data_IF_100440704834
#
_entry.id   IF_100440704834
#
_cell.length_a   1.000
_cell.length_b   1.000
_cell.length_c   1.000
_cell.angle_alpha   90.00
_cell.angle_beta   90.00
_cell.angle_gamma   90.00
#
_symmetry.space_group_name_H-M   'P 1'
#
loop_
_entity.id
_entity.type
_entity.pdbx_description
1 polymer ?
#
# COMPACT_ATOMS: atom_id res chain seq x y z
N UNK A 1 -48.23 52.25 13.24
CA UNK A 1 -46.94 53.14 12.82
C UNK A 1 -46.25 52.11 12.44
N UNK A 2 -45.89 52.87 10.99
CA UNK A 2 -45.61 52.08 9.75
C UNK A 2 -43.81 52.20 9.53
N UNK A 3 -43.21 51.23 9.23
CA UNK A 3 -41.91 52.04 9.04
C UNK A 3 -41.25 51.02 7.79
N UNK A 4 -41.16 51.72 7.20
CA UNK A 4 -40.78 51.83 5.81
C UNK A 4 -39.70 50.94 4.75
N UNK A 5 -39.36 50.23 3.65
CA UNK A 5 -38.65 49.27 3.43
C UNK A 5 -37.73 50.35 2.45
N UNK A 6 -36.33 50.09 2.82
CA UNK A 6 -35.45 50.88 1.92
C UNK A 6 -34.71 49.88 0.90
N UNK A 7 -34.84 50.04 -0.82
CA UNK A 7 -34.06 48.45 -1.53
C UNK A 7 -32.72 49.76 -1.58
N UNK A 8 -31.70 48.43 -1.64
CA UNK A 8 -30.17 49.09 -2.39
C UNK A 8 -30.14 48.02 -3.11
N UNK A 9 -30.32 48.89 -4.42
CA UNK A 9 -29.97 48.37 -5.93
C UNK A 9 -28.27 48.52 -5.75
N UNK A 10 -27.46 47.49 -5.99
CA UNK A 10 -26.11 47.66 -6.60
C UNK A 10 -25.79 47.31 -7.89
N UNK A 11 -25.56 48.16 -8.68
CA UNK A 11 -25.54 47.57 -10.38
C UNK A 11 -24.17 46.46 -10.51
N UNK A 12 -24.35 45.57 -11.26
CA UNK A 12 -23.49 44.81 -11.73
C UNK A 12 -22.65 45.48 -12.77
N UNK A 13 -21.27 45.95 -12.91
CA UNK A 13 -20.66 46.24 -13.76
C UNK A 13 -19.45 45.35 -14.59
N UNK A 14 -20.31 45.09 -16.10
CA UNK A 14 -19.49 44.04 -17.29
C UNK A 14 -17.89 44.55 -17.02
N UNK A 15 -17.00 43.64 -17.03
CA UNK A 15 -15.74 43.55 -17.24
C UNK A 15 -15.56 42.92 -18.19
N UNK A 16 -15.28 42.98 -19.45
CA UNK A 16 -14.89 42.80 -20.61
C UNK A 16 -13.55 41.95 -20.64
N UNK A 17 -13.36 40.82 -20.87
CA UNK A 17 -12.35 40.25 -21.29
C UNK A 17 -11.71 39.61 -22.37
N UNK A 18 -10.85 40.71 -23.17
CA UNK A 18 -10.39 40.80 -24.64
C UNK A 18 -9.27 39.38 -24.31
N UNK A 19 -9.67 38.53 -25.20
CA UNK A 19 -9.14 37.64 -25.91
C UNK A 19 -7.73 37.78 -26.37
N UNK A 20 -6.18 38.00 -25.88
CA UNK A 20 -5.22 38.12 -26.98
C UNK A 20 -4.67 36.95 -27.32
N UNK A 21 -5.17 36.52 -28.50
CA UNK A 21 -3.87 35.48 -29.32
C UNK A 21 -2.82 35.86 -29.41
N UNK A 22 -1.65 34.93 -29.04
CA UNK A 22 -0.13 34.90 -29.12
C UNK A 22 0.11 33.96 -29.73
N UNK A 23 0.21 33.86 -31.02
CA UNK A 23 0.78 31.98 -31.76
C UNK A 23 2.08 32.83 -31.22
N UNK A 24 2.74 31.47 -30.77
CA UNK A 24 4.52 31.39 -30.59
C UNK A 24 4.57 30.16 -31.43
N UNK A 25 5.63 29.88 -32.15
CA UNK A 25 6.63 28.69 -33.10
C UNK A 25 6.96 27.70 -32.37
N UNK A 26 6.96 26.59 -32.60
CA UNK A 26 7.77 25.56 -32.41
C UNK A 26 9.30 25.83 -32.43
N UNK A 27 10.24 25.18 -32.08
CA UNK A 27 11.51 24.70 -32.15
C UNK A 27 11.55 23.16 -32.61
N UNK A 28 12.44 23.05 -33.12
CA UNK A 28 12.89 21.79 -33.16
C UNK A 28 13.93 21.34 -32.52
N UNK A 29 14.75 19.95 -32.50
CA UNK A 29 15.62 19.02 -32.65
C UNK A 29 15.55 18.29 -31.46
N UNK A 30 15.88 16.93 -31.25
CA UNK A 30 15.92 16.29 -30.23
C UNK A 30 17.46 16.02 -30.55
N UNK A 31 18.33 15.84 -29.29
CA UNK A 31 19.58 15.40 -30.17
C UNK A 31 19.68 13.62 -29.76
N UNK A 32 20.47 13.47 -30.51
CA UNK A 32 20.80 12.22 -30.45
C UNK A 32 20.74 11.46 -29.48
N UNK A 33 20.54 10.56 -28.78
CA UNK A 33 21.02 9.75 -27.92
C UNK A 33 21.76 8.27 -27.97
N UNK A 34 23.16 8.48 -27.94
CA UNK A 34 24.64 7.78 -28.71
C UNK A 34 24.19 6.02 -27.86
N UNK A 35 23.69 5.05 -28.33
CA UNK A 35 24.02 3.71 -28.07
C UNK A 35 25.82 3.65 -27.23
N UNK A 36 25.21 3.18 -26.17
CA UNK A 36 26.74 2.17 -25.60
C UNK A 36 27.02 0.82 -25.95
N UNK A 37 27.80 -0.04 -26.07
CA UNK A 37 27.94 -1.14 -26.87
C UNK A 37 27.86 -1.92 -25.55
N UNK A 38 27.20 -2.72 -25.64
CA UNK A 38 27.00 -4.01 -24.72
C UNK A 38 28.62 -5.11 -24.81
N UNK A 39 29.50 -4.94 -23.41
CA UNK A 39 30.30 -5.87 -23.42
C UNK A 39 30.08 -6.85 -22.38
N UNK A 40 30.33 -8.32 -23.70
CA UNK A 40 30.04 -9.28 -23.03
C UNK A 40 31.40 -9.85 -22.33
N UNK A 41 31.03 -11.05 -21.10
CA UNK A 41 32.30 -11.83 -21.00
C UNK A 41 34.01 -11.78 -21.10
N UNK A 42 34.00 -12.01 -19.56
CA UNK A 42 35.22 -12.49 -19.70
C UNK A 42 35.09 -13.25 -18.15
N UNK A 43 35.30 -14.71 -18.47
CA UNK A 43 35.83 -15.44 -17.83
C UNK A 43 37.70 -15.84 -17.55
N UNK A 44 38.34 -15.51 -16.56
CA UNK A 44 39.20 -15.87 -16.20
C UNK A 44 39.90 -16.37 -15.07
N UNK A 45 39.72 -17.68 -14.98
CA UNK A 45 40.94 -18.68 -14.24
C UNK A 45 41.95 -17.98 -13.43
N UNK A 46 41.90 -18.49 -12.27
CA UNK A 46 43.02 -18.48 -11.26
C UNK A 46 43.43 -19.34 -10.40
N UNK A 47 43.23 -20.86 -10.42
CA UNK A 47 44.55 -21.44 -9.95
C UNK A 47 45.74 -20.77 -8.51
N UNK A 48 45.12 -21.92 -7.67
CA UNK A 48 45.49 -22.24 -6.13
C UNK A 48 47.17 -21.91 -6.27
N UNK A 49 47.64 -21.36 -5.23
CA UNK A 49 48.57 -21.92 -4.57
C UNK A 49 48.54 -22.23 -3.19
N UNK A 50 49.04 -23.80 -2.93
CA UNK A 50 49.07 -24.59 -1.64
C UNK A 50 50.36 -23.86 -0.37
N UNK A 51 49.82 -24.71 0.46
CA UNK A 51 50.70 -25.38 1.87
C UNK A 51 51.53 -24.51 2.08
N UNK A 52 51.39 -24.49 3.98
CA UNK A 52 52.20 -25.24 4.43
C UNK A 52 51.52 -24.98 6.10
N UNK A 53 51.60 -26.07 6.68
CA UNK A 53 52.15 -27.28 7.28
C UNK A 53 52.78 -26.65 8.74
N UNK A 54 51.97 -27.02 10.05
CA UNK A 54 52.65 -27.02 11.32
C UNK A 54 52.66 -26.24 12.58
N UNK A 55 51.49 -26.63 13.35
CA UNK A 55 52.08 -26.93 14.69
C UNK A 55 50.72 -26.79 15.54
N UNK A 56 50.34 -27.75 16.38
CA UNK A 56 49.82 -28.44 17.42
C UNK A 56 50.09 -28.21 18.48
N UNK A 57 49.95 -27.55 19.76
CA UNK A 57 49.77 -28.68 20.81
C UNK A 57 48.48 -27.98 21.68
N UNK A 58 47.42 -29.41 21.75
CA UNK A 58 46.97 -29.31 23.52
C UNK A 58 46.06 -28.93 23.90
N UNK A 59 45.32 -29.80 24.36
CA UNK A 59 43.94 -30.06 25.07
C UNK A 59 43.79 -29.13 26.34
N UNK A 60 42.29 -28.61 26.12
CA UNK A 60 41.86 -28.17 27.38
C UNK A 60 40.15 -28.86 27.03
N UNK A 61 39.62 -29.27 27.64
CA UNK A 61 38.31 -30.00 27.59
C UNK A 61 37.08 -28.56 27.97
N UNK A 62 36.10 -28.75 27.49
CA UNK A 62 35.03 -27.25 27.77
C UNK A 62 34.28 -28.53 28.76
N UNK A 63 34.32 -27.43 29.57
CA UNK A 63 32.85 -27.74 31.08
C UNK A 63 31.88 -27.47 30.31
N UNK A 64 31.04 -28.79 30.05
CA UNK A 64 29.27 -28.45 30.33
C UNK A 64 28.39 -27.95 31.32
N UNK A 65 28.53 -26.37 30.61
CA UNK A 65 27.32 -25.76 31.61
C UNK A 65 25.79 -26.31 31.10
N UNK A 66 25.63 -26.56 31.77
CA UNK A 66 24.28 -27.00 31.25
C UNK A 66 22.83 -25.70 31.50
N UNK A 67 22.51 -25.14 30.57
CA UNK A 67 21.44 -23.95 30.84
C UNK A 67 19.97 -24.40 30.45
N UNK A 68 19.15 -24.31 31.30
CA UNK A 68 18.15 -24.89 31.50
C UNK A 68 17.10 -24.25 30.11
N UNK A 69 16.72 -25.35 29.22
CA UNK A 69 16.43 -25.05 27.85
C UNK A 69 14.69 -25.14 28.32
N UNK A 70 14.24 -25.13 29.52
CA UNK A 70 12.66 -25.10 29.67
C UNK A 70 11.94 -23.80 29.93
N UNK A 71 12.65 -22.83 30.29
CA UNK A 71 12.01 -21.25 30.10
C UNK A 71 11.48 -20.48 28.94
N UNK A 72 12.08 -21.18 27.67
CA UNK A 72 11.27 -20.60 26.17
C UNK A 72 10.71 -20.71 25.72
N UNK A 73 10.36 -22.36 26.21
CA UNK A 73 8.98 -23.18 25.31
C UNK A 73 7.57 -22.79 26.11
N UNK A 74 7.71 -22.08 27.44
CA UNK A 74 6.70 -21.77 27.75
C UNK A 74 5.81 -20.33 27.25
N UNK A 75 6.71 -19.35 27.14
CA UNK A 75 6.58 -18.27 26.59
C UNK A 75 6.38 -17.84 25.31
N UNK A 76 6.69 -19.26 24.19
CA UNK A 76 5.60 -19.53 23.02
C UNK A 76 4.84 -20.16 23.26
N UNK A 77 4.60 -20.53 23.31
CA UNK A 77 2.97 -21.37 24.16
C UNK A 77 2.13 -20.12 24.14
N UNK A 78 1.95 -19.43 26.01
CA UNK A 78 1.53 -18.31 26.15
C UNK A 78 1.33 -17.37 24.90
N UNK A 79 2.39 -17.25 23.89
CA UNK A 79 2.12 -16.35 22.57
C UNK A 79 1.05 -16.62 21.58
N UNK A 80 1.14 -17.91 21.23
CA UNK A 80 0.38 -18.69 20.34
C UNK A 80 -0.63 -18.54 21.07
N UNK A 81 -0.85 -18.97 22.45
CA UNK A 81 -2.49 -19.09 23.07
C UNK A 81 -3.03 -17.44 22.79
N UNK A 82 -2.50 -16.35 23.16
CA UNK A 82 -3.09 -15.07 23.07
C UNK A 82 -3.22 -15.01 21.49
N UNK A 83 -2.94 -15.43 20.42
CA UNK A 83 -3.26 -15.24 19.09
C UNK A 83 -4.74 -15.60 18.72
N UNK A 84 -4.86 -16.87 19.30
CA UNK A 84 -6.34 -17.42 19.10
C UNK A 84 -7.60 -16.93 19.98
N UNK A 85 -7.52 -16.37 20.86
CA UNK A 85 -8.54 -15.89 21.56
C UNK A 85 -9.10 -14.67 21.15
N UNK A 86 -8.65 -13.62 19.70
CA UNK A 86 -9.35 -12.71 19.61
C UNK A 86 -9.93 -12.99 18.53
N UNK A 87 -10.86 -13.97 18.44
CA UNK A 87 -11.65 -14.15 17.42
C UNK A 87 -12.93 -13.19 17.62
N UNK A 88 -14.31 -12.92 16.60
CA UNK A 88 -15.06 -12.53 16.50
C UNK A 88 -15.65 -11.29 17.22
N UNK A 89 -15.66 -11.79 18.93
CA UNK A 89 -16.59 -10.77 19.82
C UNK A 89 -15.27 -9.79 20.27
N UNK A 90 -14.12 -10.20 20.95
CA UNK A 90 -13.33 -9.76 21.49
C UNK A 90 -12.50 -8.91 20.81
N UNK A 91 -12.52 -9.04 19.31
CA UNK A 91 -11.60 -8.37 17.95
C UNK A 91 -12.46 -7.26 17.79
N UNK A 92 -13.68 -7.46 17.79
CA UNK A 92 -14.90 -6.11 17.90
C UNK A 92 -14.54 -5.17 18.39
N UNK A 93 -14.57 -5.66 20.24
CA UNK A 93 -13.83 -4.98 21.43
C UNK A 93 -12.85 -4.50 21.28
N UNK A 94 -11.84 -5.03 21.34
CA UNK A 94 -10.22 -4.94 20.98
C UNK A 94 -9.89 -3.55 19.92
N UNK A 95 -10.88 -3.78 19.04
CA UNK A 95 -10.78 -2.01 17.47
C UNK A 95 -11.60 -1.20 18.07
N UNK A 96 -12.81 -1.61 18.57
CA UNK A 96 -13.58 -0.62 18.96
C UNK A 96 -12.39 0.53 20.34
N UNK A 97 -12.26 -0.48 21.56
CA UNK A 97 -11.01 0.76 22.05
C UNK A 97 -10.03 1.00 21.80
N UNK A 98 -8.84 0.45 20.64
CA UNK A 98 -8.36 1.00 19.89
C UNK A 98 -9.06 2.39 19.52
N UNK A 99 -9.75 2.73 18.61
CA UNK A 99 -10.59 3.44 17.89
C UNK A 99 -11.42 4.48 18.62
N UNK A 100 -11.01 5.00 19.56
CA UNK A 100 -11.97 6.05 20.44
C UNK A 100 -12.58 6.68 19.19
N UNK A 101 -14.17 7.59 18.99
CA UNK A 101 -15.10 7.86 18.37
C UNK A 101 -15.43 7.51 16.93
N UNK A 102 -14.33 6.45 17.41
CA UNK A 102 -14.29 5.44 15.73
C UNK A 102 -13.57 5.91 14.53
N UNK A 103 -14.18 5.16 13.10
CA UNK A 103 -12.68 5.63 12.44
C UNK A 103 -12.64 7.19 11.38
N UNK A 104 -14.18 7.84 12.18
CA UNK A 104 -13.67 9.57 11.51
C UNK A 104 -12.81 10.09 12.49
N UNK A 105 -12.89 9.91 13.64
CA UNK A 105 -12.33 10.66 14.48
C UNK A 105 -10.95 10.38 14.50
N UNK A 106 -10.27 10.04 14.25
CA UNK A 106 -8.91 9.27 13.84
C UNK A 106 -8.09 10.27 12.82
N UNK A 107 -6.37 10.94 13.48
CA UNK A 107 -6.01 11.63 13.31
C UNK A 107 -5.37 11.00 11.82
N UNK A 108 -5.09 10.01 11.87
CA UNK A 108 -3.81 9.25 10.82
C UNK A 108 -5.22 8.48 9.43
N UNK A 109 -6.13 9.29 8.80
CA UNK A 109 -7.39 8.78 7.86
C UNK A 109 -7.03 8.76 6.75
N UNK A 110 -6.95 7.78 5.72
CA UNK A 110 -6.97 7.51 4.46
C UNK A 110 -7.88 6.82 3.54
N UNK A 111 -7.57 6.86 2.37
CA UNK A 111 -9.05 6.53 1.77
C UNK A 111 -7.89 6.03 0.54
N UNK A 112 -8.35 4.17 0.33
CA UNK A 112 -7.79 4.17 -1.24
C UNK A 112 -9.00 3.60 -1.91
N UNK A 113 -8.95 3.54 -3.51
CA UNK A 113 -9.85 2.58 -4.22
C UNK A 113 -9.22 1.89 -5.55
N UNK A 114 -10.03 0.75 -5.31
CA UNK A 114 -9.50 -0.20 -6.51
C UNK A 114 -10.19 -0.77 -7.01
N UNK A 115 -10.64 -0.41 -8.77
CA UNK A 115 -12.19 -1.06 -9.13
C UNK A 115 -13.31 -0.28 -8.62
N UNK A 116 -14.25 -1.00 -8.18
CA UNK A 116 -15.58 -1.06 -7.04
C UNK A 116 -15.21 -0.93 -5.73
N UNK A 117 -14.05 -1.33 -5.23
CA UNK A 117 -14.02 -1.27 -3.92
C UNK A 117 -13.56 0.16 -3.21
N UNK A 118 -14.08 0.45 -2.02
CA UNK A 118 -13.27 1.45 -1.48
C UNK A 118 -12.87 1.15 0.03
N UNK A 119 -11.27 1.04 0.19
CA UNK A 119 -10.87 0.87 1.89
C UNK A 119 -10.74 2.59 2.26
N UNK A 120 -11.47 2.56 3.67
CA UNK A 120 -10.92 3.86 5.04
C UNK A 120 -10.15 3.18 5.48
N UNK A 121 -8.65 3.63 5.02
CA UNK A 121 -7.50 3.22 6.38
C UNK A 121 -7.40 4.18 7.39
N UNK A 122 -7.29 3.79 8.79
CA UNK A 122 -6.58 4.06 9.90
C UNK A 122 -5.20 3.63 10.08
N UNK A 123 -4.62 4.32 10.27
CA UNK A 123 -3.01 3.85 10.89
C UNK A 123 -2.98 4.45 12.51
N UNK A 124 -2.43 3.96 13.11
CA UNK A 124 -2.28 3.68 14.62
C UNK A 124 -0.77 3.35 15.17
N UNK A 125 0.31 3.53 16.01
CA UNK A 125 1.34 3.14 16.83
C UNK A 125 0.55 1.84 17.06
N UNK A 126 2.04 1.05 16.93
CA UNK A 126 1.30 -0.48 17.49
C UNK A 126 2.85 -1.68 16.62
N UNK A 127 2.07 -2.74 16.58
CA UNK A 127 3.00 -4.28 16.62
C UNK A 127 2.93 -4.60 15.13
N UNK A 128 2.28 -4.06 14.08
CA UNK A 128 2.53 -4.46 12.35
C UNK A 128 0.90 -5.43 12.14
N UNK A 129 -0.08 -5.14 12.92
CA UNK A 129 -1.48 -6.05 13.06
C UNK A 129 -1.86 -5.51 11.60
N UNK A 130 -2.83 -6.08 11.09
CA UNK A 130 -3.68 -6.01 10.08
C UNK A 130 -5.10 -6.33 10.32
N UNK A 131 -5.90 -5.26 10.82
CA UNK A 131 -7.75 -5.35 10.86
C UNK A 131 -8.64 -5.08 10.04
N UNK A 132 -9.19 -5.81 9.44
CA UNK A 132 -9.88 -6.04 8.07
C UNK A 132 -11.33 -6.09 8.43
N UNK A 133 -12.17 -5.29 8.50
CA UNK A 133 -13.93 -4.99 8.82
C UNK A 133 -13.93 -5.85 10.43
N UNK A 134 -13.06 -5.63 11.41
CA UNK A 134 -13.07 -6.21 12.72
C UNK A 134 -12.67 -7.73 12.53
N UNK A 135 -12.14 -8.39 11.76
CA UNK A 135 -11.28 -9.55 11.58
C UNK A 135 -10.13 -9.37 11.23
N UNK A 136 -9.13 -10.04 11.63
CA UNK A 136 -7.85 -10.47 11.16
C UNK A 136 -7.61 -10.48 9.47
N UNK A 137 -6.72 -10.23 9.19
CA UNK A 137 -6.47 -9.73 7.31
C UNK A 137 -6.13 -11.04 7.24
N UNK A 138 -5.51 -12.20 7.87
CA UNK A 138 -5.43 -13.76 7.29
C UNK A 138 -6.43 -14.19 7.21
N UNK A 139 -7.38 -14.36 8.39
CA UNK A 139 -8.66 -14.66 8.06
C UNK A 139 -10.13 -14.56 7.36
N UNK A 140 -9.33 -12.71 6.68
CA UNK A 140 -10.45 -11.65 5.76
C UNK A 140 -10.28 -12.27 4.54
N UNK A 141 -8.76 -12.35 4.04
CA UNK A 141 -8.31 -12.83 2.74
C UNK A 141 -7.74 -14.36 2.57
N UNK A 142 -8.60 -14.91 3.21
CA UNK A 142 -8.36 -16.65 3.37
C UNK A 142 -7.00 -16.65 3.18
N UNK A 143 -6.20 -16.29 3.97
CA UNK A 143 -4.81 -17.03 4.07
C UNK A 143 -3.96 -16.61 2.63
N UNK A 144 -4.15 -16.33 1.65
CA UNK A 144 -3.71 -15.46 0.39
C UNK A 144 -2.90 -14.94 1.04
N UNK A 145 -1.79 -15.06 0.41
CA UNK A 145 -0.24 -14.52 0.85
C UNK A 145 0.13 -13.53 -0.24
N UNK A 146 -0.07 -13.42 -0.70
CA UNK A 146 -0.29 -12.26 -2.18
C UNK A 146 -0.91 -11.11 -1.52
N UNK A 147 -2.10 -11.31 -1.16
CA UNK A 147 -3.43 -10.36 -1.11
C UNK A 147 -3.07 -10.13 0.40
N UNK A 148 -2.20 -10.73 1.49
CA UNK A 148 -1.89 -9.98 2.65
C UNK A 148 -0.37 -9.23 2.35
N UNK A 149 0.41 -9.49 1.19
CA UNK A 149 1.75 -8.74 1.43
C UNK A 149 1.26 -7.53 0.41
N UNK A 150 0.23 -7.32 -0.37
CA UNK A 150 -0.17 -6.15 -0.62
C UNK A 150 -0.87 -4.68 0.62
N UNK A 151 -1.25 -5.67 1.46
CA UNK A 151 -1.54 -4.91 2.70
C UNK A 151 -0.22 -4.18 3.16
N UNK A 152 0.84 -4.88 3.23
CA UNK A 152 1.81 -4.15 3.73
C UNK A 152 2.99 -3.38 2.67
N UNK A 153 3.10 -3.78 1.83
CA UNK A 153 3.71 -3.32 0.78
C UNK A 153 4.66 -2.10 1.14
N UNK A 154 3.04 -1.02 1.38
CA UNK A 154 3.91 0.53 1.86
C UNK A 154 4.61 0.65 3.08
N UNK A 155 4.05 -0.50 4.07
CA UNK A 155 5.16 0.08 5.28
C UNK A 155 6.10 -0.94 5.41
N UNK A 156 6.65 -2.10 4.37
CA UNK A 156 7.90 -2.43 4.18
C UNK A 156 8.67 -1.75 3.47
N UNK A 157 8.40 -0.89 1.94
CA UNK A 157 8.92 0.15 1.78
C UNK A 157 9.73 1.25 2.14
N UNK A 158 9.18 1.60 3.44
CA UNK A 158 9.55 2.03 4.52
C UNK A 158 10.16 2.02 5.71
N UNK A 159 10.26 0.95 5.57
CA UNK A 159 10.95 0.00 6.90
C UNK A 159 9.66 -0.02 8.41
N UNK A 160 8.78 0.05 7.60
CA UNK A 160 7.35 0.82 9.23
C UNK A 160 6.56 -0.58 9.56
N UNK A 161 6.97 -1.63 9.24
CA UNK A 161 6.28 -3.11 9.53
C UNK A 161 5.84 -3.35 10.68
N UNK A 162 6.88 -3.51 11.75
CA UNK A 162 6.14 -2.91 13.56
C UNK A 162 5.92 -1.98 14.00
N UNK A 163 5.72 -0.95 13.22
CA UNK A 163 5.60 0.34 13.67
C UNK A 163 4.22 0.81 14.10
N UNK A 164 3.54 -0.14 13.18
CA UNK A 164 2.22 0.40 12.77
C UNK A 164 0.92 -0.49 12.76
N UNK A 165 -0.29 -0.63 13.67
CA UNK A 165 -1.23 -0.92 13.23
C UNK A 165 -2.28 -1.10 11.91
N UNK A 166 -2.67 -1.48 11.23
CA UNK A 166 -3.51 -0.66 10.04
C UNK A 166 -5.18 -1.46 10.64
N UNK A 167 -6.43 -0.18 10.63
CA UNK A 167 -7.54 -0.43 10.86
C UNK A 167 -7.91 -0.03 9.53
N UNK A 168 -8.53 -1.09 8.83
CA UNK A 168 -9.26 -1.18 7.60
C UNK A 168 -11.17 -1.10 7.79
N UNK A 169 -11.84 -0.30 7.38
CA UNK A 169 -13.49 -0.72 6.65
C UNK A 169 -13.25 -0.36 5.61
N UNK A 170 -13.61 -1.50 4.71
CA UNK A 170 -13.36 -1.94 3.39
C UNK A 170 -15.15 -2.20 2.88
N UNK A 171 -14.96 -2.04 1.60
CA UNK A 171 -16.80 -2.62 0.93
C UNK A 171 -16.72 -2.48 -0.65
N UNK A 172 -17.47 -3.06 -1.20
CA UNK A 172 -17.30 -3.45 -2.61
C UNK A 172 -15.97 -3.95 -3.28
N UNK A 173 -16.59 -4.50 -4.68
CA UNK A 173 -15.86 -5.11 -5.26
C UNK A 173 -15.19 -6.56 -5.04
N UNK A 174 -14.40 -7.59 -5.11
CA UNK A 174 -13.80 -8.38 -4.44
C UNK A 174 -12.35 -8.56 -4.08
N UNK A 175 -11.69 -9.43 -3.03
CA UNK A 175 -11.01 -9.54 -2.44
C UNK A 175 -9.39 -8.91 -2.81
N UNK A 176 -9.07 -9.30 -3.97
CA UNK A 176 -8.09 -8.91 -4.78
C UNK A 176 -8.23 -7.37 -5.18
N UNK A 177 -9.35 -6.78 -5.57
CA UNK A 177 -9.52 -5.28 -5.65
C UNK A 177 -9.37 -4.55 -4.29
N UNK A 178 -9.97 -5.25 -3.15
CA UNK A 178 -10.04 -4.66 -1.64
C UNK A 178 -8.23 -4.56 -0.98
N UNK A 179 -7.58 -5.63 -1.17
CA UNK A 179 -6.07 -5.62 -1.06
C UNK A 179 -5.63 -4.30 -1.82
N UNK A 180 -5.96 -4.37 -2.68
CA UNK A 180 -5.11 -3.23 -3.35
C UNK A 180 -5.66 -1.63 -2.96
N UNK A 181 -7.08 -1.81 -2.65
CA UNK A 181 -7.71 -0.77 -2.41
C UNK A 181 -6.97 -0.03 -0.59
N UNK A 182 -6.54 -1.56 -0.20
CA UNK A 182 -6.24 -1.20 1.27
C UNK A 182 -4.54 -0.67 1.26
N UNK A 183 -3.58 -1.19 0.37
CA UNK A 183 -2.23 -0.74 -0.09
C UNK A 183 -1.90 0.71 -0.51
N UNK A 184 -3.20 1.27 -1.38
CA UNK A 184 -3.15 2.37 -1.89
C UNK A 184 -3.79 3.62 -0.77
N UNK A 185 -4.70 2.98 0.30
CA UNK A 185 -4.70 3.71 1.43
C UNK A 185 -3.84 4.04 2.58
N UNK A 186 -3.05 2.50 2.58
CA UNK A 186 -2.19 2.99 3.43
C UNK A 186 -0.60 3.65 3.10
N UNK A 187 -0.38 3.78 1.84
CA UNK A 187 0.68 4.62 1.27
C UNK A 187 0.04 6.03 1.50
N UNK A 188 -1.05 6.54 1.12
CA UNK A 188 -1.56 7.53 1.31
C UNK A 188 -1.36 8.19 2.79
N UNK A 189 -2.03 7.04 4.29
CA UNK A 189 -2.28 7.62 5.11
C UNK A 189 -0.19 8.05 5.49
N UNK A 190 0.56 7.29 5.04
CA UNK A 190 2.27 7.23 5.70
C UNK A 190 2.48 8.61 4.85
N UNK A 191 2.04 9.49 4.04
CA UNK A 191 2.25 10.22 3.53
C UNK A 191 1.97 11.81 4.60
N UNK A 192 0.65 11.19 5.29
CA UNK A 192 -0.14 12.12 6.06
C UNK A 192 0.93 12.31 7.45
N UNK A 193 1.34 11.09 7.70
CA UNK A 193 2.46 11.18 8.65
C UNK A 193 3.42 11.87 8.56
N UNK A 194 4.47 11.70 7.18
CA UNK A 194 5.24 12.62 7.02
C UNK A 194 5.43 13.06 5.39
N UNK A 195 6.02 14.49 5.00
CA UNK A 195 5.74 14.61 3.66
C UNK A 195 7.10 13.70 2.79
N UNK A 196 8.20 13.77 3.48
CA UNK A 196 9.22 12.71 3.01
C UNK A 196 8.93 11.53 2.52
N UNK A 197 7.99 10.95 3.28
CA UNK A 197 7.40 9.55 2.54
C UNK A 197 6.84 9.62 1.50
N UNK A 198 6.61 10.62 0.73
CA UNK A 198 5.92 10.92 -0.38
C UNK A 198 6.92 9.96 -1.86
N UNK A 199 8.20 10.26 -2.11
CA UNK A 199 9.14 10.61 -2.67
C UNK A 199 9.49 8.70 -3.13
N UNK A 200 9.67 7.78 -1.77
CA UNK A 200 10.12 6.76 -2.15
C UNK A 200 8.72 6.06 -2.59
N UNK A 201 7.49 6.18 -1.84
CA UNK A 201 6.38 5.72 -1.95
C UNK A 201 5.92 6.14 -3.80
N UNK A 202 6.17 7.26 -4.43
CA UNK A 202 5.93 7.10 -5.62
C UNK A 202 6.48 7.05 -6.74
N UNK A 203 8.07 6.57 -6.20
CA UNK A 203 9.03 5.55 -6.73
C UNK A 203 8.70 4.03 -7.49
N UNK A 204 8.04 3.59 -6.43
CA UNK A 204 7.43 2.17 -6.18
C UNK A 204 6.00 2.53 -6.65
N UNK A 205 5.50 3.99 -7.19
CA UNK A 205 3.95 3.74 -8.00
C UNK A 205 3.40 3.30 -7.16
N UNK A 206 3.34 3.23 -5.20
CA UNK A 206 1.64 2.94 -4.47
C UNK A 206 1.03 4.05 -4.38
N UNK A 207 1.33 5.35 -4.50
CA UNK A 207 0.53 6.48 -4.50
C UNK A 207 -0.87 6.54 -5.88
N UNK A 208 -0.38 5.81 -7.01
CA UNK A 208 -1.25 6.04 -8.01
C UNK A 208 -2.13 4.79 -7.99
N UNK A 209 -3.58 5.42 -8.42
CA UNK A 209 -4.85 4.57 -7.95
C UNK A 209 -4.87 4.32 -10.04
N UNK A 210 -5.09 2.92 -9.62
CA UNK A 210 -5.51 2.43 -11.30
C UNK A 210 -6.66 2.61 -11.46
N UNK A 211 -6.89 3.02 -12.79
CA UNK A 211 -8.15 2.91 -12.92
C UNK A 211 -8.63 2.35 -14.08
N UNK A 212 -8.10 0.67 -14.33
CA UNK A 212 -9.08 -0.14 -14.73
C UNK A 212 -10.10 -0.78 -14.21
N UNK A 213 -10.92 -0.93 -15.27
CA UNK A 213 -12.43 -1.35 -14.55
C UNK A 213 -12.95 -2.03 -15.86
N UNK A 214 -13.80 -2.71 -15.38
CA UNK A 214 -14.33 -3.60 -16.45
C UNK A 214 -15.45 -3.02 -17.51
N UNK A 215 -14.70 -2.65 -18.89
CA UNK A 215 -15.49 -2.01 -20.03
C UNK A 215 -17.14 -2.04 -19.73
N UNK A 216 -17.56 -0.87 -20.04
CA UNK A 216 -19.66 -1.35 -20.67
C UNK A 216 -19.77 -2.33 -21.84
N UNK A 217 -20.57 -3.20 -22.09
CA UNK A 217 -20.96 -3.57 -23.35
C UNK A 217 -21.36 -1.98 -24.01
N UNK A 218 -20.79 -2.08 -25.35
CA UNK A 218 -21.57 -0.80 -26.51
C UNK A 218 -22.67 -1.58 -27.42
N UNK A 219 -23.52 -0.52 -27.64
CA UNK A 219 -24.46 -1.32 -29.12
C UNK A 219 -23.40 -1.67 -30.24
N UNK A 220 -24.23 -2.76 -30.94
CA UNK A 220 -23.69 -3.23 -31.84
C UNK A 220 -22.67 -4.55 -31.74
N UNK A 221 -22.03 -4.41 -30.41
CA UNK A 221 -20.92 -5.45 -30.09
C UNK A 221 -21.79 -6.31 -29.05
N UNK A 222 -21.03 -7.83 -29.31
CA UNK A 222 -21.43 -9.01 -28.09
C UNK A 222 -21.06 -8.21 -26.72
N UNK A 223 -19.98 -8.22 -26.90
CA UNK A 223 -19.16 -7.22 -25.64
C UNK A 223 -18.92 -5.89 -26.13
N UNK A 224 -17.72 -5.70 -24.78
CA UNK A 224 -17.26 -4.36 -24.79
C UNK A 224 -16.34 -3.53 -26.09
N UNK A 225 -15.82 -4.72 -26.39
CA UNK A 225 -15.03 -5.14 -28.05
C UNK A 225 -15.38 -6.52 -28.52
N UNK A 226 -16.12 -7.52 -28.45
CA UNK A 226 -16.17 -8.52 -29.20
C UNK A 226 -17.43 -8.22 -29.90
N UNK A 227 -17.18 -8.37 -31.62
CA UNK A 227 -18.00 -7.91 -33.11
C UNK A 227 -18.64 -9.29 -32.81
N UNK A 228 -19.99 -9.26 -33.02
CA UNK A 228 -20.61 -10.46 -33.79
C UNK A 228 -19.83 -11.14 -34.67
N UNK A 229 -20.19 -12.50 -35.05
CA UNK A 229 -19.48 -13.23 -36.19
C UNK A 229 -20.36 -12.39 -37.63
N UNK A 230 -19.60 -12.24 -38.33
CA UNK A 230 -19.97 -12.22 -39.51
C UNK A 230 -20.49 -13.52 -40.13
N UNK A 231 -21.86 -13.43 -41.04
CA UNK A 231 -22.72 -14.68 -41.64
C UNK A 231 -23.15 -14.24 -43.37
N UNK A 232 -21.85 -14.30 -43.74
CA UNK A 232 -22.36 -14.60 -45.69
C UNK A 232 -23.74 -15.23 -45.73
N UNK A 233 -24.80 -14.45 -45.99
CA UNK A 233 -25.98 -14.68 -46.90
C UNK A 233 -25.74 -15.06 -48.05
#
# INVERSE_FOLDING_TARGET
MALTLSSLTTAFSHLSLQSTSTSTSKPHSLPLVARLPSSSSRRADLLALSASAADAPEAAEPVEAEAPAEDEEELDEVVVAVEDELSGVALRKYVKQRLPGGFAAQRITATGRRKTAIARVVLQEGTGRVFINFRDAKEYLQGNPMWMEYCKVPLVTLGFENSYDIFVKVHGGGLSGQAQAICLGVARALVKISTTNKVPLRSEGLLTRDTRIVERKKAGLKKARKRPQFSKR
#
